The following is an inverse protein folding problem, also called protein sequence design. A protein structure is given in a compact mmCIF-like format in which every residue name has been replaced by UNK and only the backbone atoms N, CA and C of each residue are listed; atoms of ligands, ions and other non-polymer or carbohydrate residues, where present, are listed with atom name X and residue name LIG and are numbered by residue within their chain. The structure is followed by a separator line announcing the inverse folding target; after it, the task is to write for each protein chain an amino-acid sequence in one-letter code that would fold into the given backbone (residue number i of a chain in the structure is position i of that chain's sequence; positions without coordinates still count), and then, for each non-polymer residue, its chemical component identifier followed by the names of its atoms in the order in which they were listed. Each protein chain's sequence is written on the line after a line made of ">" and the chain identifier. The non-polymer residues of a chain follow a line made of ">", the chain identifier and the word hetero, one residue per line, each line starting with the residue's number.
data_IF_870077780221
#
_entry.id   IF_870077780221
#
_cell.length_a   1.000
_cell.length_b   1.000
_cell.length_c   1.000
_cell.angle_alpha   90.00
_cell.angle_beta   90.00
_cell.angle_gamma   90.00
#
_symmetry.space_group_name_H-M   'P 1'
#
loop_
_entity.id
_entity.type
_entity.pdbx_description
1 polymer ?
#
# COMPACT_ATOMS: atom_id res chain seq x y z
N UNK A 1 9.25 16.96 -2.68
CA UNK A 1 7.77 16.43 -2.17
C UNK A 1 8.15 14.78 -2.16
N UNK A 2 9.29 13.60 -2.06
CA UNK A 2 9.66 12.83 -2.10
C UNK A 2 9.73 12.58 -0.08
N UNK A 3 10.82 13.56 0.21
CA UNK A 3 11.03 13.20 1.75
C UNK A 3 9.54 13.22 2.57
N UNK A 4 8.65 13.50 2.15
CA UNK A 4 7.57 13.28 3.36
C UNK A 4 6.95 12.08 3.20
N UNK A 5 7.01 11.03 1.89
CA UNK A 5 6.68 9.82 1.59
C UNK A 5 8.05 8.63 2.75
N UNK A 6 8.83 9.41 2.29
CA UNK A 6 10.37 7.96 2.77
C UNK A 6 10.34 8.51 4.52
N UNK A 7 10.05 9.86 5.25
CA UNK A 7 10.20 9.69 6.65
C UNK A 7 8.67 8.98 6.86
N UNK A 8 8.06 8.89 6.31
CA UNK A 8 6.40 7.94 6.59
C UNK A 8 6.81 6.44 6.63
N UNK A 9 7.31 6.14 5.70
CA UNK A 9 7.87 4.66 5.57
C UNK A 9 8.74 4.21 6.50
N UNK A 10 10.11 5.01 6.95
CA UNK A 10 10.86 4.36 7.85
C UNK A 10 10.53 3.78 8.96
N UNK A 11 9.51 4.09 9.41
CA UNK A 11 8.74 3.33 10.46
C UNK A 11 8.16 1.87 10.63
N UNK A 12 8.11 1.73 9.23
CA UNK A 12 7.18 0.94 8.74
C UNK A 12 7.95 -0.74 8.72
N UNK A 13 7.37 -1.66 9.05
CA UNK A 13 7.73 -3.41 8.70
C UNK A 13 7.53 -3.33 7.42
N UNK A 14 8.99 -4.27 7.01
CA UNK A 14 8.72 -4.82 5.68
C UNK A 14 8.98 -6.45 6.21
N UNK A 15 7.74 -7.03 5.00
CA UNK A 15 7.50 -8.40 4.97
C UNK A 15 8.23 -8.62 3.80
N UNK A 16 8.61 -10.00 3.67
CA UNK A 16 9.03 -10.89 2.82
C UNK A 16 8.40 -12.11 2.30
N UNK A 17 7.91 -11.98 1.09
CA UNK A 17 7.14 -13.10 0.35
C UNK A 17 7.34 -13.12 -1.02
N UNK A 18 8.07 -14.93 -1.42
CA UNK A 18 8.49 -14.77 -2.60
C UNK A 18 9.56 -14.27 -3.10
N UNK A 19 10.95 -13.93 -1.85
CA UNK A 19 12.15 -13.41 -2.49
C UNK A 19 11.48 -11.74 -2.68
N UNK A 20 10.20 -11.10 -2.64
CA UNK A 20 9.97 -9.90 -2.71
C UNK A 20 9.45 -9.13 -1.52
N UNK A 21 9.76 -7.20 -1.41
CA UNK A 21 9.32 -7.09 0.05
C UNK A 21 7.95 -6.74 -0.24
N UNK A 22 7.18 -6.29 0.96
CA UNK A 22 5.65 -5.95 1.10
C UNK A 22 5.40 -5.25 2.24
N UNK A 23 4.89 -4.13 1.99
CA UNK A 23 3.97 -3.14 3.46
C UNK A 23 2.79 -4.04 3.56
N UNK A 24 2.57 -4.43 5.25
CA UNK A 24 1.86 -4.86 4.84
C UNK A 24 0.11 -3.68 5.51
N UNK A 25 -0.84 -3.77 5.54
CA UNK A 25 -1.89 -2.90 5.21
C UNK A 25 -2.95 -3.53 6.90
N UNK A 26 -2.88 -2.27 7.61
CA UNK A 26 -3.96 -2.40 8.60
C UNK A 26 -4.98 -2.31 8.58
N UNK A 27 -6.02 -2.49 9.34
CA UNK A 27 -7.55 -2.26 9.43
C UNK A 27 -8.29 -1.92 8.07
N UNK A 28 -7.46 -2.43 7.41
CA UNK A 28 -8.56 -2.75 5.72
C UNK A 28 -8.69 -4.29 6.27
N UNK A 29 -10.26 -4.08 5.29
CA UNK A 29 -11.13 -5.58 5.61
C UNK A 29 -10.37 -7.06 5.10
N UNK A 30 -9.46 -6.73 4.88
CA UNK A 30 -8.44 -8.62 5.18
C UNK A 30 -7.12 -7.76 4.85
N UNK A 31 -6.74 -8.68 5.49
CA UNK A 31 -4.24 -8.67 5.48
C UNK A 31 -3.89 -8.37 3.95
N UNK A 32 -4.05 -7.02 3.49
CA UNK A 32 -3.24 -6.68 2.31
C UNK A 32 -1.98 -6.34 2.98
N UNK A 33 -0.95 -7.45 1.78
CA UNK A 33 -0.09 -6.81 1.17
C UNK A 33 0.87 -6.40 0.19
N UNK A 34 1.15 -5.24 0.54
CA UNK A 34 1.65 -4.10 -1.08
C UNK A 34 2.84 -4.36 -1.13
N UNK A 35 3.58 -4.29 -2.55
CA UNK A 35 4.72 -4.51 -2.87
C UNK A 35 5.55 -2.60 -2.85
N UNK A 36 6.43 -3.23 -2.29
CA UNK A 36 7.31 -2.05 -1.32
C UNK A 36 7.72 -1.07 -2.23
N UNK A 37 7.80 -1.63 -3.75
CA UNK A 37 8.52 -0.93 -4.65
C UNK A 37 7.53 -0.22 -5.33
N UNK A 38 6.20 -0.45 -5.12
CA UNK A 38 4.85 0.27 -6.11
C UNK A 38 4.95 1.46 -4.64
N UNK A 39 4.83 1.36 -3.45
CA UNK A 39 4.84 2.60 -2.67
C UNK A 39 6.42 4.00 -2.14
N UNK A 40 7.35 3.16 -2.89
CA UNK A 40 8.37 3.65 -3.38
C UNK A 40 8.47 4.95 -4.16
N UNK A 41 7.47 4.24 -5.64
CA UNK A 41 7.71 5.35 -6.97
C UNK A 41 6.70 5.91 -6.65
N UNK A 42 5.49 6.32 -5.33
CA UNK A 42 4.39 6.97 -5.26
C UNK A 42 4.86 8.66 -5.05
N UNK A 43 4.87 9.13 -6.48
CA UNK A 43 5.36 10.82 -6.92
C UNK A 43 4.25 10.94 -7.00
N UNK A 44 2.86 11.87 -6.23
CA UNK A 44 1.86 12.80 -6.76
C UNK A 44 0.98 12.09 -7.84
N UNK A 45 0.24 10.91 -7.73
CA UNK A 45 -0.40 10.57 -8.64
C UNK A 45 -1.25 9.16 -7.94
N UNK A 46 -1.77 8.51 -8.77
CA UNK A 46 -2.84 7.42 -8.70
C UNK A 46 -1.92 6.29 -9.56
N UNK A 47 -1.70 4.99 -8.42
CA UNK A 47 -0.53 3.79 -9.72
C UNK A 47 -1.71 2.61 -8.83
N UNK A 48 -1.73 2.00 -10.80
CA UNK A 48 -2.07 0.85 -10.25
C UNK A 48 -1.08 -0.31 -8.99
N UNK A 49 -2.03 -0.73 -8.27
CA UNK A 49 -1.61 -1.78 -7.19
C UNK A 49 -1.53 -3.35 -6.97
N UNK A 50 -1.01 -4.45 -7.46
CA UNK A 50 -1.38 -5.99 -6.61
C UNK A 50 -1.89 -5.53 -5.67
N UNK A 51 -2.81 -6.49 -4.94
CA UNK A 51 -3.31 -6.76 -3.48
C UNK A 51 -3.53 -8.50 -3.35
N UNK A 52 -2.51 -8.38 -2.01
CA UNK A 52 -2.83 -9.77 -1.38
C UNK A 52 -3.43 -10.43 -0.66
N UNK A 53 -4.76 -10.96 -0.53
CA UNK A 53 -5.34 -10.90 0.19
C UNK A 53 -5.16 -11.80 1.61
N UNK A 54 -4.40 -12.64 1.27
CA UNK A 54 -3.78 -13.63 2.35
C UNK A 54 -2.47 -14.15 1.40
N UNK A 55 -1.53 -14.24 2.45
CA UNK A 55 0.11 -14.62 1.49
C UNK A 55 0.24 -16.19 1.58
N UNK A 56 -0.80 -16.91 2.17
CA UNK A 56 -0.88 -18.64 2.06
C UNK A 56 -1.85 -18.81 0.79
N UNK A 57 -2.90 -18.50 0.63
CA UNK A 57 -3.84 -18.98 -0.62
C UNK A 57 -3.45 -17.79 -1.70
N UNK A 58 -2.67 -17.51 -2.21
CA UNK A 58 -2.24 -16.23 -3.32
C UNK A 58 -3.61 -16.03 -3.82
N UNK A 59 -4.62 -14.91 -3.13
CA UNK A 59 -5.74 -14.25 -3.49
C UNK A 59 -5.31 -13.20 -4.12
N UNK A 60 -4.85 -12.54 -5.70
CA UNK A 60 -4.28 -11.75 -5.79
C UNK A 60 -5.46 -10.83 -6.37
N UNK A 61 -5.89 -9.84 -5.91
CA UNK A 61 -6.42 -8.59 -6.77
C UNK A 61 -5.40 -7.59 -6.62
N UNK A 62 -6.21 -6.59 -7.99
CA UNK A 62 -5.61 -5.71 -8.64
C UNK A 62 -6.35 -4.67 -8.13
N UNK A 63 -5.68 -3.05 -7.69
CA UNK A 63 -6.31 -2.09 -7.01
C UNK A 63 -5.55 -0.45 -7.44
N UNK A 64 -5.94 0.21 -6.98
CA UNK A 64 -5.54 1.84 -7.06
C UNK A 64 -4.77 2.44 -5.70
N UNK A 65 -3.87 3.02 -5.78
CA UNK A 65 -2.93 3.33 -4.92
C UNK A 65 -2.47 5.27 -4.79
N UNK A 66 -2.64 5.59 -3.97
CA UNK A 66 -2.02 7.05 -4.08
C UNK A 66 -1.41 7.37 -2.15
N UNK A 67 -0.61 8.16 -2.24
CA UNK A 67 0.09 9.63 -1.32
C UNK A 67 -0.71 10.55 -1.40
N UNK A 68 -1.63 10.91 -0.09
CA UNK A 68 -2.03 12.17 0.14
C UNK A 68 -1.09 13.05 1.09
N UNK A 69 -0.24 14.12 0.22
CA UNK A 69 0.28 14.57 1.18
C UNK A 69 0.28 15.71 2.28
N UNK A 70 -1.20 16.06 1.85
CA UNK A 70 -1.89 16.90 2.31
C UNK A 70 -2.54 16.03 4.03
N UNK A 71 -2.65 14.95 3.74
CA UNK A 71 -3.05 14.23 5.41
C UNK A 71 -1.87 13.92 5.93
N UNK A 72 -1.21 13.22 5.13
CA UNK A 72 -0.16 12.51 5.04
C UNK A 72 0.14 11.37 5.36
N UNK A 73 -1.18 10.66 4.37
CA UNK A 73 -2.01 8.90 4.48
C UNK A 73 -1.42 8.28 3.24
N UNK A 74 -1.46 6.83 3.02
CA UNK A 74 -1.95 6.38 1.70
C UNK A 74 -3.03 6.21 1.65
N UNK A 75 -4.07 5.96 0.39
CA UNK A 75 -5.21 5.87 0.00
C UNK A 75 -5.32 4.65 -0.96
N UNK A 76 -5.84 3.52 -0.69
CA UNK A 76 -6.16 2.61 -1.24
C UNK A 76 -7.77 2.59 -1.65
N UNK A 77 -7.75 2.01 -2.81
CA UNK A 77 -8.91 1.34 -3.64
C UNK A 77 -9.38 -0.01 -4.19
N UNK A 78 -9.59 -1.07 -3.57
CA UNK A 78 -10.12 -2.12 -4.18
C UNK A 78 -11.01 -2.43 -5.52
N UNK A 79 -11.18 -1.17 -6.31
CA UNK A 79 -11.38 -1.31 -7.59
C UNK A 79 -11.32 -0.34 -8.65
N UNK A 80 -10.72 -0.95 -9.81
CA UNK A 80 -10.26 -0.29 -10.84
C UNK A 80 -11.25 0.99 -11.41
N UNK A 81 -12.47 0.47 -10.96
CA UNK A 81 -13.20 2.18 -11.93
C UNK A 81 -14.05 2.42 -10.92
N UNK A 82 -14.03 2.32 -9.59
CA UNK A 82 -14.48 3.47 -8.61
C UNK A 82 -13.52 4.05 -7.78
N UNK A 83 -13.74 5.53 -7.58
CA UNK A 83 -12.51 6.39 -7.00
C UNK A 83 -12.94 6.20 -5.35
N UNK A 84 -13.53 5.43 -4.65
CA UNK A 84 -13.52 5.07 -3.37
C UNK A 84 -12.53 4.63 -2.77
N UNK A 85 -11.76 5.37 -2.47
CA UNK A 85 -10.38 5.69 -2.16
C UNK A 85 -10.63 5.96 -0.51
N UNK A 86 -10.53 4.51 0.30
CA UNK A 86 -9.91 4.74 2.03
C UNK A 86 -8.78 4.63 2.24
N UNK A 87 -8.24 5.50 3.29
CA UNK A 87 -7.29 5.77 4.73
C UNK A 87 -6.99 3.97 4.80
N UNK A 88 -5.95 3.85 5.00
CA UNK A 88 -5.07 2.73 5.58
C UNK A 88 -3.98 2.70 6.54
N UNK A 89 -3.58 2.14 6.93
CA UNK A 89 -2.43 2.49 7.88
C UNK A 89 -1.83 1.11 7.36
N UNK A 90 0.15 1.36 7.19
CA UNK A 90 0.92 0.24 7.59
C UNK A 90 1.23 -0.31 8.93
N UNK A 91 1.64 -1.68 8.47
CA UNK A 91 1.73 -2.06 10.10
C UNK A 91 3.00 -1.37 10.36
N UNK A 92 4.07 -1.24 11.48
CA UNK A 92 5.15 -0.39 12.39
C UNK A 92 6.01 -1.85 12.67
N UNK A 93 7.42 -0.98 12.55
CA UNK A 93 8.44 -1.83 12.38
C UNK A 93 8.59 -2.02 14.47
#
# INVERSE_FOLDING_TARGET
>A
MKESLERYLSDKKIYQFRGKPYYKAKNYKNSYYIDKHVIDRLSGGTQEVELEKNAQYNTHAKGLIKWDPTRKQILLSESKMRVYYQPFELDKA
#
